data_IF_908524492921
#
_entry.id   IF_908524492921
#
_cell.length_a   1.000
_cell.length_b   1.000
_cell.length_c   1.000
_cell.angle_alpha   90.00
_cell.angle_beta   90.00
_cell.angle_gamma   90.00
#
_symmetry.space_group_name_H-M   'P 1'
#
loop_
_entity.id
_entity.type
_entity.pdbx_description
1 polymer ?
#
# COMPACT_ATOMS: atom_id res chain seq x y z
N UNK A 1 -8.92 -1.23 -33.90
CA UNK A 1 -10.26 -0.35 -32.81
C UNK A 1 -11.45 -1.57 -32.71
N UNK A 2 -12.03 -2.08 -33.19
CA UNK A 2 -12.95 -3.07 -33.17
C UNK A 2 -12.86 -4.06 -31.77
N UNK A 3 -11.46 -4.47 -31.60
CA UNK A 3 -11.51 -5.31 -30.88
C UNK A 3 -11.36 -4.98 -29.44
N UNK A 4 -11.22 -4.00 -29.51
CA UNK A 4 -11.03 -2.62 -28.09
C UNK A 4 -12.37 -2.61 -27.82
N UNK A 5 -12.87 -1.88 -28.77
CA UNK A 5 -14.37 -1.63 -28.16
C UNK A 5 -15.48 -2.43 -27.82
N UNK A 6 -14.92 -3.50 -28.16
CA UNK A 6 -15.77 -4.83 -27.66
C UNK A 6 -15.85 -4.92 -26.38
N UNK A 7 -15.07 -4.73 -25.32
CA UNK A 7 -14.17 -4.57 -23.68
C UNK A 7 -14.88 -3.76 -23.85
N UNK A 8 -15.31 -2.86 -23.84
CA UNK A 8 -15.75 -1.38 -23.45
C UNK A 8 -17.86 -1.76 -22.99
N UNK A 9 -18.51 -1.46 -21.73
CA UNK A 9 -19.56 -1.67 -21.41
C UNK A 9 -20.66 -0.85 -22.08
N UNK A 10 -21.49 -1.67 -22.32
CA UNK A 10 -22.76 -0.46 -23.13
C UNK A 10 -23.00 0.62 -22.19
N UNK A 11 -23.51 1.18 -22.86
CA UNK A 11 -24.28 2.70 -21.88
C UNK A 11 -25.21 1.94 -21.05
N UNK A 12 -25.15 2.83 -19.34
CA UNK A 12 -26.33 2.43 -18.97
C UNK A 12 -27.46 3.22 -18.92
N UNK A 13 -27.22 4.40 -19.71
CA UNK A 13 -27.72 5.88 -20.22
C UNK A 13 -27.84 6.17 -21.66
N UNK A 14 -28.44 5.90 -22.64
CA UNK A 14 -27.95 6.07 -24.07
C UNK A 14 -28.53 7.85 -24.43
N UNK A 15 -29.13 8.50 -23.29
CA UNK A 15 -29.64 9.57 -24.04
C UNK A 15 -28.26 10.94 -23.79
N UNK A 16 -27.43 10.22 -22.30
CA UNK A 16 -25.94 10.78 -22.27
C UNK A 16 -25.09 11.08 -23.54
N UNK A 17 -24.84 12.05 -24.21
CA UNK A 17 -23.49 11.61 -24.95
C UNK A 17 -22.03 11.56 -23.72
N UNK A 18 -22.11 11.83 -22.88
CA UNK A 18 -20.78 11.07 -21.59
C UNK A 18 -21.47 11.46 -19.95
N UNK A 19 -20.70 10.46 -19.74
CA UNK A 19 -20.81 9.75 -18.40
C UNK A 19 -22.50 9.05 -18.28
N UNK A 20 -22.57 8.47 -19.62
CA UNK A 20 -23.16 7.25 -20.08
C UNK A 20 -23.34 5.91 -19.49
N UNK A 21 -22.18 5.59 -18.83
CA UNK A 21 -22.14 4.25 -18.49
C UNK A 21 -22.15 4.70 -16.58
N UNK A 22 -22.82 3.80 -16.08
CA UNK A 22 -22.52 4.27 -14.55
C UNK A 22 -22.99 2.84 -13.83
N UNK A 23 -21.69 2.51 -12.79
CA UNK A 23 -21.83 1.37 -12.04
C UNK A 23 -21.23 1.19 -10.72
N UNK A 24 -22.40 0.86 -9.58
CA UNK A 24 -21.69 0.88 -8.20
C UNK A 24 -20.25 -0.43 -8.10
N UNK A 25 -19.75 0.34 -7.40
CA UNK A 25 -18.26 -0.43 -7.01
C UNK A 25 -17.96 -0.34 -5.36
N UNK A 26 -17.33 -1.34 -4.64
CA UNK A 26 -17.15 -1.32 -3.48
C UNK A 26 -15.63 -1.32 -3.22
N UNK A 27 -14.78 -0.44 -2.99
CA UNK A 27 -13.31 -0.64 -2.64
C UNK A 27 -13.17 -1.56 -1.55
N UNK A 28 -12.07 -2.43 -1.93
CA UNK A 28 -11.70 -3.60 -0.75
C UNK A 28 -10.59 -2.73 0.29
N UNK A 29 -11.30 -3.12 1.37
CA UNK A 29 -10.23 -2.12 2.31
C UNK A 29 -10.59 -3.35 3.75
N UNK A 30 -9.33 -3.91 3.48
CA UNK A 30 -9.16 -4.84 5.06
C UNK A 30 -7.70 -4.73 5.56
N UNK A 31 -8.19 -4.67 6.86
CA UNK A 31 -6.30 -3.71 7.94
C UNK A 31 -6.57 -4.67 9.02
N UNK A 32 -5.65 -5.70 9.53
CA UNK A 32 -5.21 -5.80 10.91
C UNK A 32 -4.06 -5.48 11.50
N UNK A 33 -3.90 -5.68 12.87
CA UNK A 33 -3.26 -4.85 13.21
C UNK A 33 -3.07 -5.71 14.30
N UNK A 34 -1.22 -6.25 15.36
CA UNK A 34 -1.46 -6.88 16.12
C UNK A 34 -0.44 -6.17 16.97
N UNK A 35 -0.38 -5.92 18.11
CA UNK A 35 0.20 -5.10 18.89
C UNK A 35 0.64 -5.74 20.11
N UNK A 36 1.87 -5.98 20.96
CA UNK A 36 2.29 -6.32 21.97
C UNK A 36 3.48 -5.41 22.84
N UNK A 37 3.03 -5.16 23.81
CA UNK A 37 4.51 -4.39 24.46
C UNK A 37 4.75 -5.52 26.24
N UNK A 38 5.85 -5.75 25.95
CA UNK A 38 6.47 -6.06 27.71
C UNK A 38 7.34 -5.11 28.53
N UNK A 39 7.16 -4.96 29.29
CA UNK A 39 8.02 -4.23 30.43
C UNK A 39 8.40 -5.03 31.19
N UNK A 40 9.72 -5.08 31.80
CA UNK A 40 10.59 -5.59 32.28
C UNK A 40 11.46 -4.73 33.37
N UNK A 41 11.17 -4.52 34.83
CA UNK A 41 11.79 -3.83 35.63
C UNK A 41 12.97 -4.85 36.41
N UNK A 42 14.43 -4.82 35.58
CA UNK A 42 15.72 -5.43 36.42
C UNK A 42 15.98 -5.12 37.95
N UNK A 43 15.33 -3.28 38.20
CA UNK A 43 15.55 -3.08 39.54
C UNK A 43 14.79 -2.01 39.50
N UNK A 44 15.05 -0.84 40.43
CA UNK A 44 13.69 -0.10 41.24
C UNK A 44 14.32 0.95 40.20
N UNK A 45 15.83 1.24 39.59
CA UNK A 45 16.33 1.94 38.95
C UNK A 45 16.45 2.11 37.22
N UNK A 46 16.12 0.79 36.90
CA UNK A 46 16.17 -0.01 35.65
C UNK A 46 14.77 -0.29 35.13
N UNK A 47 14.24 0.41 34.17
CA UNK A 47 12.88 -0.27 33.19
C UNK A 47 13.43 -0.42 32.09
N UNK A 48 13.29 -1.56 31.65
CA UNK A 48 13.47 -2.01 30.03
C UNK A 48 11.97 -2.26 29.25
N UNK A 49 11.74 -2.13 28.01
CA UNK A 49 10.65 -2.11 27.33
C UNK A 49 11.24 -3.05 26.08
N UNK A 50 10.22 -3.80 25.17
CA UNK A 50 9.89 -4.14 23.79
C UNK A 50 8.77 -3.91 23.14
N UNK A 51 8.58 -3.61 22.05
CA UNK A 51 7.37 -3.47 21.50
C UNK A 51 7.76 -4.49 20.31
N UNK A 52 6.19 -4.98 20.07
CA UNK A 52 6.64 -5.61 18.28
C UNK A 52 5.00 -5.24 17.73
N UNK A 53 4.99 -4.52 16.78
CA UNK A 53 3.56 -4.30 15.86
C UNK A 53 4.04 -5.04 14.62
N UNK A 54 2.96 -5.65 13.74
CA UNK A 54 2.40 -6.13 12.89
C UNK A 54 1.10 -5.22 12.12
N UNK A 55 1.36 -4.92 10.93
CA UNK A 55 0.23 -4.70 10.54
C UNK A 55 0.53 -5.17 8.95
N UNK A 56 -1.21 -6.10 8.96
CA UNK A 56 -1.29 -6.66 7.25
C UNK A 56 -2.71 -5.22 6.87
N UNK A 57 -2.38 -4.80 5.29
CA UNK A 57 -3.45 -4.07 4.84
C UNK A 57 -3.48 -4.86 3.26
N UNK A 58 -4.89 -5.12 2.95
CA UNK A 58 -5.23 -5.56 1.17
C UNK A 58 -5.92 -3.99 1.28
N UNK A 59 -6.03 -3.20 0.04
CA UNK A 59 -6.46 -2.14 -0.32
C UNK A 59 -6.70 -2.46 -1.70
N UNK A 60 -8.01 -1.91 -2.17
CA UNK A 60 -7.89 -1.77 -3.92
C UNK A 60 -9.36 -1.73 -3.92
N UNK A 61 -9.72 -1.71 -5.24
CA UNK A 61 -10.43 -2.15 -6.36
C UNK A 61 -11.07 -2.31 -7.34
N UNK A 62 -12.10 -2.86 -7.75
CA UNK A 62 -12.56 -3.23 -9.29
C UNK A 62 -12.68 -2.13 -10.16
N UNK A 63 -12.18 -2.31 -11.08
CA UNK A 63 -12.60 -1.01 -12.25
C UNK A 63 -13.60 -1.61 -13.47
N UNK A 64 -14.16 -0.45 -13.46
CA UNK A 64 -15.66 -0.60 -14.53
C UNK A 64 -15.75 -1.01 -15.70
N UNK A 65 -14.68 -1.21 -16.22
CA UNK A 65 -14.72 -1.62 -17.37
C UNK A 65 -14.94 -3.27 -17.87
N UNK A 66 -15.06 -4.34 -16.40
CA UNK A 66 -14.34 -5.09 -16.51
C UNK A 66 -12.89 -5.84 -17.14
N UNK A 67 -12.28 -6.50 -17.82
CA UNK A 67 -11.46 -7.10 -18.73
C UNK A 67 -10.18 -5.71 -19.13
N UNK A 68 -11.26 -4.79 -19.60
CA UNK A 68 -10.70 -3.61 -19.95
C UNK A 68 -10.40 -2.68 -18.85
N UNK A 69 -10.73 -2.70 -17.64
CA UNK A 69 -10.31 -2.85 -15.95
C UNK A 69 -11.02 -0.93 -16.32
N UNK A 70 -10.44 0.60 -16.31
CA UNK A 70 -10.78 1.31 -16.19
C UNK A 70 -11.11 2.12 -14.97
N UNK A 71 -11.48 3.32 -14.48
CA UNK A 71 -11.48 3.56 -13.09
C UNK A 71 -11.71 2.78 -12.18
N UNK A 72 -11.75 2.80 -11.04
CA UNK A 72 -12.46 2.07 -9.53
C UNK A 72 -12.58 2.84 -9.05
N UNK A 73 -14.28 3.18 -8.60
CA UNK A 73 -14.38 4.64 -7.82
C UNK A 73 -14.27 4.32 -6.39
N UNK A 74 -13.73 5.34 -6.29
CA UNK A 74 -12.68 5.66 -4.84
C UNK A 74 -11.45 5.02 -4.14
N UNK A 75 -11.05 4.34 -5.08
CA UNK A 75 -9.47 3.80 -5.51
C UNK A 75 -9.27 3.35 -6.59
N UNK A 76 -7.68 3.02 -7.12
CA UNK A 76 -7.45 2.01 -8.20
C UNK A 76 -7.34 1.18 -8.60
N UNK A 77 -7.86 0.65 -9.82
CA UNK A 77 -8.10 -0.80 -10.05
C UNK A 77 -7.05 -1.91 -10.39
N UNK A 78 -6.90 -2.64 -9.22
CA UNK A 78 -6.11 -3.63 -8.43
C UNK A 78 -6.43 -3.65 -6.87
N UNK A 79 -5.35 -4.34 -6.54
CA UNK A 79 -5.12 -4.59 -5.04
C UNK A 79 -3.56 -4.20 -4.69
N UNK A 80 -3.62 -3.63 -3.42
CA UNK A 80 -2.60 -3.44 -2.71
C UNK A 80 -2.03 -3.77 -1.66
N UNK A 81 -1.13 -4.83 -1.74
CA UNK A 81 -1.05 -5.86 -0.42
C UNK A 81 0.11 -5.02 -0.02
N UNK A 82 0.09 -4.91 1.48
CA UNK A 82 0.83 -4.14 2.69
C UNK A 82 0.99 -4.68 4.13
N UNK A 83 2.39 -5.25 4.19
CA UNK A 83 2.76 -5.39 5.42
C UNK A 83 3.65 -4.55 6.33
N UNK A 84 3.61 -4.17 6.83
CA UNK A 84 4.10 -3.13 7.75
C UNK A 84 4.71 -4.03 9.26
N UNK A 85 5.81 -3.67 9.60
CA UNK A 85 6.58 -4.83 10.61
C UNK A 85 7.39 -3.14 11.90
N UNK A 86 6.66 -3.18 12.90
CA UNK A 86 7.55 -2.05 13.64
C UNK A 86 7.87 -3.00 14.89
N UNK A 87 9.57 -3.05 15.34
CA UNK A 87 10.06 -3.62 16.66
C UNK A 87 10.96 -2.28 17.21
N UNK A 88 10.44 -1.83 18.01
CA UNK A 88 11.39 -1.13 19.51
C UNK A 88 11.69 -2.12 20.55
N UNK A 89 12.95 -1.37 21.14
CA UNK A 89 13.45 -1.71 22.35
C UNK A 89 13.92 -0.61 23.12
N UNK A 90 13.45 -0.07 24.24
CA UNK A 90 13.68 1.06 24.95
C UNK A 90 13.94 0.69 26.87
N UNK A 91 14.33 1.50 26.99
CA UNK A 91 15.45 1.58 28.54
C UNK A 91 14.91 2.99 29.09
N UNK A 92 14.55 3.08 30.68
CA UNK A 92 14.52 4.21 31.53
C UNK A 92 15.93 3.21 32.82
N UNK A 93 16.72 4.53 33.04
CA UNK A 93 17.46 4.11 34.26
C UNK A 93 17.98 5.34 34.70
N UNK A 94 17.91 5.16 35.97
CA UNK A 94 18.25 6.16 36.99
C UNK A 94 19.76 5.69 38.04
N UNK A 95 20.36 6.26 36.62
CA UNK A 95 22.15 6.32 37.58
C UNK A 95 22.15 6.54 38.89
N UNK A 96 22.05 7.66 38.83
CA UNK A 96 21.97 8.64 40.27
C UNK A 96 20.34 9.25 40.60
N UNK A 97 20.01 9.75 42.16
CA UNK A 97 19.30 10.54 41.90
C UNK A 97 18.90 11.83 41.25
N UNK A 98 19.63 12.35 40.34
CA UNK A 98 19.80 13.50 39.63
C UNK A 98 20.09 13.26 38.08
N UNK A 99 20.44 11.59 37.45
CA UNK A 99 21.03 11.41 36.56
C UNK A 99 20.10 10.50 36.44
N UNK A 100 19.35 10.59 35.21
CA UNK A 100 18.59 9.54 34.11
C UNK A 100 18.91 9.36 32.73
N UNK A 101 19.05 8.24 32.55
CA UNK A 101 19.34 8.18 30.82
C UNK A 101 18.34 7.56 30.25
N UNK A 102 17.42 7.65 29.56
CA UNK A 102 16.46 7.09 28.63
C UNK A 102 17.37 6.70 27.36
N UNK A 103 17.17 5.46 26.46
CA UNK A 103 17.29 5.40 25.20
C UNK A 103 16.00 4.40 24.67
N UNK A 104 16.12 5.15 23.50
CA UNK A 104 14.94 3.35 22.83
C UNK A 104 15.79 3.46 21.32
N UNK A 105 15.83 2.17 20.94
CA UNK A 105 16.30 1.63 19.48
C UNK A 105 14.68 1.15 18.55
N UNK A 106 14.51 1.65 17.60
CA UNK A 106 13.47 1.29 16.37
C UNK A 106 13.72 0.82 15.22
N UNK A 107 13.14 -0.17 14.63
CA UNK A 107 12.94 -1.06 13.77
C UNK A 107 11.62 -1.08 13.06
N UNK A 108 11.72 -0.31 11.56
CA UNK A 108 10.16 -0.41 10.25
C UNK A 108 10.91 -1.22 9.51
N UNK A 109 9.91 -2.17 9.03
CA UNK A 109 10.08 -2.69 7.76
C UNK A 109 8.45 -2.52 7.03
N UNK A 110 8.60 -1.69 5.86
CA UNK A 110 7.45 -1.91 5.23
C UNK A 110 7.60 -2.87 3.90
N UNK A 111 6.67 -3.85 3.41
CA UNK A 111 6.61 -4.62 2.35
C UNK A 111 5.42 -4.45 1.53
N UNK A 112 5.34 -3.83 0.32
CA UNK A 112 3.80 -3.20 -0.55
C UNK A 112 4.67 -3.96 -1.80
N UNK A 113 3.31 -4.86 -2.12
CA UNK A 113 3.04 -5.55 -3.32
C UNK A 113 1.59 -4.51 -4.19
N UNK A 114 1.93 -3.92 -5.21
CA UNK A 114 0.51 -3.08 -5.54
C UNK A 114 0.32 -4.19 -7.04
N UNK A 115 -0.79 -4.44 -7.67
CA UNK A 115 -1.08 -4.76 -8.82
C UNK A 115 -2.43 -4.73 -9.73
N UNK A 116 -2.16 -5.05 -10.58
CA UNK A 116 -3.50 -4.30 -11.33
C UNK A 116 -4.59 -5.35 -11.61
N UNK A 117 -5.23 -4.98 -11.94
CA UNK A 117 -6.50 -6.39 -11.58
C UNK A 117 -6.25 -7.38 -12.79
N UNK A 118 -5.21 -6.64 -13.85
CA UNK A 118 -5.71 -6.92 -15.45
C UNK A 118 -3.80 -7.94 -15.40
N UNK A 119 -3.33 -7.97 -14.12
CA UNK A 119 -2.17 -8.63 -13.66
C UNK A 119 -2.02 -9.46 -14.58
N UNK A 120 -0.85 -9.57 -15.44
CA UNK A 120 -0.33 -11.41 -15.67
C UNK A 120 -1.33 -11.74 -16.99
N UNK A 121 -2.27 -11.07 -17.31
CA UNK A 121 -3.26 -11.43 -18.13
C UNK A 121 -2.72 -10.47 -20.10
N UNK A 122 -2.67 -11.75 -20.63
CA UNK A 122 -1.98 -11.51 -21.78
C UNK A 122 -3.07 -10.60 -22.61
N UNK A 123 -3.32 -9.54 -22.10
CA UNK A 123 -3.70 -9.08 -23.56
C UNK A 123 -3.92 -8.29 -24.96
N UNK A 124 -1.97 -8.31 -24.92
CA UNK A 124 -1.42 -8.01 -26.33
C UNK A 124 -1.70 -9.02 -27.47
N UNK A 125 -1.52 -10.34 -27.01
CA UNK A 125 -2.07 -11.42 -28.28
C UNK A 125 -3.54 -11.27 -28.52
N UNK A 126 -4.46 -11.16 -27.29
CA UNK A 126 -5.75 -11.21 -27.49
C UNK A 126 -6.02 -9.95 -28.52
N UNK A 127 -5.54 -9.11 -28.35
CA UNK A 127 -5.81 -7.22 -28.91
C UNK A 127 -5.21 -7.94 -30.52
N UNK A 128 -3.98 -8.09 -30.55
CA UNK A 128 -3.58 -8.27 -31.95
C UNK A 128 -2.46 -7.00 -31.84
N UNK A 129 -2.01 -6.40 -30.97
CA UNK A 129 -1.18 -5.00 -30.75
C UNK A 129 0.15 -5.75 -30.81
N UNK A 130 0.83 -5.89 -32.00
CA UNK A 130 2.42 -5.83 -31.43
C UNK A 130 3.21 -5.00 -30.96
N UNK A 131 4.47 -5.61 -30.68
CA UNK A 131 5.13 -4.89 -30.00
C UNK A 131 5.29 -4.32 -28.33
N UNK A 132 3.90 -5.02 -27.86
CA UNK A 132 3.78 -4.92 -26.35
C UNK A 132 3.67 -5.75 -26.02
N UNK A 133 4.03 -6.29 -24.68
CA UNK A 133 3.63 -7.50 -23.26
C UNK A 133 5.22 -8.25 -23.83
N UNK A 134 5.19 -9.11 -22.66
CA UNK A 134 6.41 -9.89 -23.17
C UNK A 134 6.57 -10.84 -22.01
N UNK A 135 7.29 -12.21 -21.44
CA UNK A 135 7.43 -13.38 -21.06
C UNK A 135 6.80 -12.63 -19.30
N UNK A 136 7.62 -11.80 -19.29
CA UNK A 136 7.41 -11.13 -17.57
C UNK A 136 5.82 -10.84 -17.74
N UNK A 137 5.37 -11.05 -15.95
CA UNK A 137 3.86 -10.90 -15.77
C UNK A 137 3.83 -9.71 -15.81
N UNK A 138 4.55 -8.65 -15.49
CA UNK A 138 4.69 -7.48 -14.96
C UNK A 138 4.68 -6.42 -16.49
N UNK A 139 5.03 -7.01 -17.07
CA UNK A 139 4.91 -6.23 -18.78
C UNK A 139 3.51 -6.95 -19.48
N UNK A 140 2.66 -7.56 -19.19
CA UNK A 140 1.42 -8.00 -19.30
C UNK A 140 0.14 -6.60 -18.52
N UNK A 141 -0.90 -7.00 -19.08
CA UNK A 141 -2.01 -6.19 -18.69
C UNK A 141 -3.20 -6.07 -19.72
N UNK A 142 -3.98 -4.92 -19.23
CA UNK A 142 -4.48 -4.67 -20.87
C UNK A 142 -4.17 -3.30 -20.80
N UNK A 143 -3.69 -2.82 -22.33
CA UNK A 143 -2.97 -1.40 -23.14
C UNK A 143 -3.94 -0.33 -22.25
N UNK A 144 -2.85 0.37 -21.36
CA UNK A 144 -3.97 1.67 -21.11
C UNK A 144 -4.25 2.86 -22.52
N UNK A 145 -5.50 2.95 -22.80
CA UNK A 145 -5.90 3.99 -23.76
C UNK A 145 -6.68 4.65 -23.57
N UNK A 146 -6.21 5.95 -23.34
CA UNK A 146 -6.69 7.20 -23.16
C UNK A 146 -7.13 7.59 -24.48
N UNK A 147 -8.69 7.89 -24.13
CA UNK A 147 -9.42 8.92 -25.99
C UNK A 147 -9.93 10.01 -25.86
N UNK A 148 -9.32 10.92 -25.64
CA UNK A 148 -9.72 12.24 -25.76
C UNK A 148 -10.24 12.68 -24.12
N UNK A 149 -11.43 13.05 -23.75
CA UNK A 149 -12.24 12.92 -22.36
C UNK A 149 -12.85 11.98 -22.02
N UNK A 150 -12.99 10.78 -22.34
CA UNK A 150 -13.45 9.42 -21.80
C UNK A 150 -12.50 9.21 -21.14
N UNK A 151 -12.85 8.08 -20.27
CA UNK A 151 -12.57 7.36 -19.28
C UNK A 151 -11.14 6.52 -20.27
N UNK A 152 -10.34 6.38 -19.26
CA UNK A 152 -8.84 5.22 -20.43
C UNK A 152 -9.50 3.73 -19.89
N UNK A 153 -8.43 3.18 -20.96
CA UNK A 153 -8.73 1.42 -20.41
C UNK A 153 -6.96 1.35 -19.52
N UNK A 154 -7.12 -0.12 -19.08
CA UNK A 154 -6.23 -0.60 -18.25
C UNK A 154 -5.55 0.24 -16.85
N UNK A 155 -4.67 -0.16 -16.07
CA UNK A 155 -3.90 0.16 -14.97
C UNK A 155 -3.46 1.55 -14.83
N UNK A 156 -3.21 2.45 -13.68
CA UNK A 156 -2.12 3.29 -14.24
C UNK A 156 -1.03 2.82 -14.19
N UNK A 157 -0.22 3.92 -14.95
CA UNK A 157 1.74 3.64 -15.32
C UNK A 157 2.25 3.03 -14.06
N UNK A 158 1.82 4.01 -13.07
CA UNK A 158 2.50 3.26 -11.67
C UNK A 158 2.70 1.78 -11.47
N UNK A 159 1.80 1.04 -11.60
CA UNK A 159 1.27 -0.32 -11.34
C UNK A 159 1.92 -1.19 -12.58
N UNK A 160 2.70 -2.53 -11.96
CA UNK A 160 2.75 -3.00 -10.91
C UNK A 160 3.96 -2.14 -10.12
N UNK A 161 3.90 -2.25 -8.71
CA UNK A 161 4.77 -1.96 -7.49
C UNK A 161 4.52 -3.11 -6.92
N UNK A 162 6.09 -2.89 -6.24
CA UNK A 162 6.71 -3.74 -5.93
C UNK A 162 7.98 -2.86 -4.59
N UNK A 163 7.30 -2.55 -3.39
CA UNK A 163 8.54 -1.52 -2.52
C UNK A 163 8.75 -2.20 -1.39
N UNK A 164 10.13 -2.24 -0.73
CA UNK A 164 10.63 -2.54 0.50
C UNK A 164 11.60 -1.25 1.33
N UNK A 165 10.70 -1.05 2.32
CA UNK A 165 11.20 0.65 2.71
C UNK A 165 11.69 -0.38 4.70
N UNK A 166 12.84 0.02 4.80
CA UNK A 166 13.65 -0.27 6.39
C UNK A 166 14.14 1.28 6.52
N UNK A 167 13.77 1.04 8.13
CA UNK A 167 13.64 2.33 8.40
C UNK A 167 14.47 1.91 9.96
N UNK A 168 15.50 2.27 10.66
CA UNK A 168 16.35 2.55 12.41
C UNK A 168 16.21 3.87 12.59
N UNK A 169 15.80 3.70 13.69
CA UNK A 169 15.32 4.92 14.93
C UNK A 169 15.99 5.09 15.55
N UNK A 170 17.16 6.03 16.09
CA UNK A 170 17.58 5.83 18.07
C UNK A 170 17.44 7.11 18.68
N UNK A 171 16.89 7.04 19.54
CA UNK A 171 16.79 8.31 20.35
C UNK A 171 17.10 8.11 21.62
N UNK A 172 18.15 9.01 22.56
CA UNK A 172 18.79 9.15 24.22
C UNK A 172 18.85 10.07 23.99
N UNK A 173 18.41 10.09 25.34
CA UNK A 173 17.85 11.19 26.36
C UNK A 173 19.04 11.38 28.02
N UNK A 174 19.95 12.61 28.21
CA UNK A 174 20.55 12.54 29.43
C UNK A 174 19.52 13.72 30.18
N UNK A 175 19.26 13.21 31.36
CA UNK A 175 18.31 14.49 32.22
C UNK A 175 18.99 14.45 33.49
N UNK A 176 19.87 15.86 33.50
CA UNK A 176 20.61 15.88 35.05
C UNK A 176 20.22 17.05 35.52
N UNK A 177 20.01 16.48 36.82
CA UNK A 177 19.16 17.93 38.11
C UNK A 177 20.13 18.67 38.71
N UNK A 178 20.45 19.81 38.78
CA UNK A 178 21.42 20.21 39.47
C UNK A 178 20.86 21.50 40.27
N UNK A 179 20.65 20.81 41.65
CA UNK A 179 20.07 21.89 42.41
C UNK A 179 18.01 21.86 42.99
N UNK A 180 17.34 22.44 43.82
CA UNK A 180 16.29 22.82 43.23
C UNK A 180 16.32 24.39 42.93
N UNK A 181 15.65 24.39 41.81
CA UNK A 181 14.77 25.12 40.82
C UNK A 181 14.30 24.30 40.23
#
# INVERSE_FOLDING_TARGET
ASKIQAFFPNATNEALGQGNFSIGATPAFNRRYHDGKLNFNRNEKHNIWGRVGIMNAIVGGTGVFGDAVGPAPGSDPGLGDTQVQNHSVGHSYTLTPTLILDGVFGFQRMDQVVQGQDFGKDFATTLGIPGIGGPDPREKGFPNIGIGSYNGTGVPGWMPLERIEESFTTSHNVRYLKGAH
#
